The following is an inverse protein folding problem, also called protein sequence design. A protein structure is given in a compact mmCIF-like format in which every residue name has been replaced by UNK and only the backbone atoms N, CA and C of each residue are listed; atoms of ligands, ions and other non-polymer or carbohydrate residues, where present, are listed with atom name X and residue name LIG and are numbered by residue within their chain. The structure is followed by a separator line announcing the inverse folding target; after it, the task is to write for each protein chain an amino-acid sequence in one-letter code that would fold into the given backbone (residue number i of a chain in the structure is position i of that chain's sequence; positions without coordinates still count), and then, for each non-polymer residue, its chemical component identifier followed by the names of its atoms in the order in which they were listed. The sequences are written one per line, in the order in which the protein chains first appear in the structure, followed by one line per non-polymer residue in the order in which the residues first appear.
data_IF_800922059942
#
_entry.id   IF_800922059942
#
_cell.length_a   1.000
_cell.length_b   1.000
_cell.length_c   1.000
_cell.angle_alpha   90.00
_cell.angle_beta   90.00
_cell.angle_gamma   90.00
#
_symmetry.space_group_name_H-M   'P 1'
#
loop_
_entity.id
_entity.type
_entity.pdbx_description
1 polymer ?
#
# COMPACT_ATOMS: atom_id res chain seq x y z
N UNK A 1 39.54 3.80 -33.66
CA UNK A 1 38.67 4.99 -32.89
C UNK A 1 37.25 3.60 -32.73
N UNK A 2 37.74 2.90 -32.31
CA UNK A 2 36.77 1.97 -31.56
C UNK A 2 35.82 2.53 -30.11
N UNK A 3 34.62 2.94 -30.36
CA UNK A 3 33.55 3.09 -29.57
C UNK A 3 33.34 1.90 -28.21
N UNK A 4 33.70 2.34 -27.50
CA UNK A 4 33.82 1.76 -25.97
C UNK A 4 32.34 2.28 -25.95
N UNK A 5 31.31 1.61 -25.82
CA UNK A 5 29.85 1.74 -24.86
C UNK A 5 29.97 0.90 -23.80
N UNK A 6 30.25 1.35 -22.19
CA UNK A 6 30.29 0.59 -21.22
C UNK A 6 29.12 -0.21 -20.89
N UNK A 7 28.59 -1.66 -21.47
CA UNK A 7 27.85 -2.19 -20.93
C UNK A 7 27.51 -2.16 -19.54
N UNK A 8 26.30 -2.05 -19.61
CA UNK A 8 25.33 -1.89 -18.41
C UNK A 8 25.59 -3.13 -17.70
N UNK A 9 26.37 -3.66 -16.82
CA UNK A 9 26.20 -5.11 -16.30
C UNK A 9 24.95 -5.13 -15.58
N UNK A 10 24.11 -6.22 -16.16
CA UNK A 10 22.80 -6.59 -15.82
C UNK A 10 23.33 -7.36 -14.47
N UNK A 11 22.76 -6.63 -13.28
CA UNK A 11 22.30 -6.78 -11.92
C UNK A 11 21.36 -7.79 -11.97
N UNK A 12 21.15 -8.91 -11.87
CA UNK A 12 19.86 -10.03 -12.15
C UNK A 12 19.17 -9.17 -10.67
N UNK A 13 17.63 -9.27 -11.59
CA UNK A 13 16.53 -8.82 -10.70
C UNK A 13 15.82 -10.20 -9.69
N UNK A 14 16.80 -10.78 -9.75
CA UNK A 14 16.53 -12.26 -8.55
C UNK A 14 17.43 -11.73 -7.25
N UNK A 15 18.60 -10.81 -7.64
CA UNK A 15 19.22 -10.45 -6.50
C UNK A 15 18.21 -9.54 -4.92
N UNK A 16 17.25 -8.71 -5.49
CA UNK A 16 16.34 -7.60 -4.40
C UNK A 16 15.03 -8.44 -4.11
N UNK A 17 14.76 -9.13 -4.54
CA UNK A 17 13.69 -10.37 -4.63
C UNK A 17 14.51 -11.44 -3.10
N UNK A 18 15.58 -12.05 -3.78
CA UNK A 18 16.50 -12.85 -3.12
C UNK A 18 16.73 -11.83 -1.47
N UNK A 19 16.92 -10.82 -1.84
CA UNK A 19 17.42 -10.09 -0.22
C UNK A 19 16.04 -9.88 0.27
N UNK A 20 14.89 -9.84 0.06
CA UNK A 20 13.88 -9.58 0.90
C UNK A 20 13.23 -11.07 1.60
N UNK A 21 13.61 -11.83 0.50
CA UNK A 21 13.07 -13.15 0.27
C UNK A 21 14.02 -13.80 1.25
N UNK A 22 15.42 -13.83 1.19
CA UNK A 22 16.51 -14.17 1.71
C UNK A 22 15.97 -13.92 3.65
N UNK A 23 16.33 -12.28 3.69
CA UNK A 23 15.78 -11.89 4.98
C UNK A 23 14.56 -12.38 5.70
N UNK A 24 13.32 -12.54 5.14
CA UNK A 24 12.68 -12.99 5.31
C UNK A 24 12.60 -14.98 5.82
N UNK A 25 13.25 -15.25 4.79
CA UNK A 25 13.91 -17.34 5.08
C UNK A 25 15.10 -16.91 6.03
N UNK A 26 15.73 -15.91 6.30
CA UNK A 26 16.91 -15.97 7.91
C UNK A 26 16.09 -15.55 8.99
N UNK A 27 15.44 -14.99 9.24
CA UNK A 27 13.93 -14.84 10.09
C UNK A 27 13.66 -16.22 10.49
N UNK A 28 13.33 -16.84 9.09
CA UNK A 28 12.38 -17.81 9.17
C UNK A 28 13.22 -19.34 9.92
N UNK A 29 14.42 -19.14 9.31
CA UNK A 29 15.88 -20.37 9.91
C UNK A 29 16.11 -20.14 11.11
N UNK A 30 16.81 -19.03 11.62
CA UNK A 30 17.30 -18.75 12.82
C UNK A 30 16.28 -18.51 13.83
N UNK A 31 14.68 -18.41 13.71
CA UNK A 31 13.77 -18.42 15.32
C UNK A 31 14.22 -17.05 15.46
N UNK A 32 14.82 -15.59 15.32
CA UNK A 32 15.08 -14.63 15.67
C UNK A 32 13.71 -13.70 15.55
N UNK A 33 13.08 -13.38 16.14
CA UNK A 33 11.77 -12.67 15.77
C UNK A 33 12.68 -11.25 15.58
N UNK A 34 12.23 -10.51 14.37
CA UNK A 34 12.74 -8.84 14.06
C UNK A 34 12.21 -8.26 15.28
N UNK A 35 13.16 -7.27 15.37
CA UNK A 35 12.25 -6.29 16.36
C UNK A 35 11.03 -5.23 15.40
N UNK A 36 10.52 -4.81 16.42
CA UNK A 36 9.24 -4.47 15.99
C UNK A 36 9.48 -3.01 15.31
N UNK A 37 10.39 -2.32 15.07
CA UNK A 37 10.69 -1.80 14.91
C UNK A 37 11.18 -1.54 12.91
N UNK A 38 12.33 -2.90 13.05
CA UNK A 38 12.73 -3.37 11.66
C UNK A 38 11.68 -3.88 10.86
N UNK A 39 10.41 -4.34 11.73
CA UNK A 39 9.28 -4.94 10.74
C UNK A 39 8.25 -3.64 10.25
N UNK A 40 8.44 -3.02 10.83
CA UNK A 40 7.55 -1.52 11.15
C UNK A 40 8.35 -0.95 9.78
N UNK A 41 9.63 -0.55 9.78
CA UNK A 41 10.46 0.00 8.80
C UNK A 41 10.23 -1.01 7.31
N UNK A 42 10.29 -2.29 7.39
CA UNK A 42 9.90 -3.57 6.41
C UNK A 42 8.48 -3.02 5.82
N UNK A 43 7.87 -2.59 6.59
CA UNK A 43 6.19 -2.66 5.67
C UNK A 43 5.84 -1.55 5.39
N UNK A 44 6.53 -0.42 5.71
CA UNK A 44 6.23 0.66 5.14
C UNK A 44 7.59 0.86 3.97
N UNK A 45 8.72 0.64 3.79
CA UNK A 45 9.38 0.41 2.63
C UNK A 45 8.49 -0.32 1.57
N UNK A 46 7.80 -1.75 2.08
CA UNK A 46 7.18 -2.24 0.85
C UNK A 46 5.89 -1.93 0.48
N UNK A 47 4.84 -1.08 1.49
CA UNK A 47 3.49 -0.30 0.79
C UNK A 47 4.34 0.81 -0.13
N UNK A 48 5.23 1.95 0.53
CA UNK A 48 6.05 2.88 0.11
C UNK A 48 6.28 2.71 -1.39
N UNK A 49 6.83 2.00 -1.47
CA UNK A 49 7.05 1.36 -2.70
C UNK A 49 6.30 0.78 -4.17
N UNK A 50 5.24 0.14 -3.66
CA UNK A 50 4.17 -0.37 -4.22
C UNK A 50 3.76 1.13 -4.56
N UNK A 51 2.92 1.56 -3.47
CA UNK A 51 2.11 2.94 -3.81
C UNK A 51 2.91 4.31 -4.76
N UNK A 52 4.00 4.47 -4.67
CA UNK A 52 4.40 5.16 -5.27
C UNK A 52 4.60 4.57 -7.33
N UNK A 53 4.91 3.44 -7.33
CA UNK A 53 4.68 2.84 -8.35
C UNK A 53 3.54 2.77 -8.98
N UNK A 54 2.43 3.61 -8.29
CA UNK A 54 1.48 3.39 -9.39
C UNK A 54 1.38 4.55 -10.68
N UNK A 55 2.16 5.07 -10.19
CA UNK A 55 2.96 6.33 -11.11
C UNK A 55 3.65 6.70 -12.29
N UNK A 56 4.81 5.57 -11.74
CA UNK A 56 6.32 5.19 -12.34
C UNK A 56 6.22 4.17 -12.96
N UNK A 57 6.52 3.91 -14.58
CA UNK A 57 7.05 2.93 -15.12
C UNK A 57 8.41 2.70 -15.03
N UNK A 58 8.42 1.31 -13.89
CA UNK A 58 9.74 0.70 -13.80
C UNK A 58 9.83 -0.20 -14.51
N UNK A 59 11.58 -0.59 -15.07
CA UNK A 59 11.83 -1.68 -15.46
C UNK A 59 11.98 -2.49 -14.51
N UNK A 60 11.59 -2.44 -12.80
CA UNK A 60 12.56 -3.53 -11.18
C UNK A 60 10.63 -3.25 -10.82
N UNK A 61 10.47 -4.43 -9.96
CA UNK A 61 9.59 -5.42 -9.92
C UNK A 61 8.52 -4.31 -9.60
N UNK A 62 6.72 -5.13 -9.06
CA UNK A 62 6.82 -6.41 -9.35
C UNK A 62 6.17 -6.84 -10.37
N UNK A 63 7.14 -7.77 -11.64
CA UNK A 63 6.88 -7.92 -12.61
C UNK A 63 5.23 -8.36 -13.21
N UNK A 64 5.28 -8.30 -13.98
CA UNK A 64 3.60 -8.62 -14.79
C UNK A 64 3.44 -10.10 -14.37
N UNK A 65 4.11 -10.76 -14.05
CA UNK A 65 3.86 -12.35 -13.86
C UNK A 65 3.23 -11.98 -11.46
N UNK A 66 4.50 -11.48 -11.38
CA UNK A 66 4.19 -11.25 -9.78
C UNK A 66 3.09 -10.38 -9.80
N UNK A 67 2.37 -9.60 -10.23
CA UNK A 67 1.07 -8.20 -9.98
C UNK A 67 0.43 -9.56 -10.38
N UNK A 68 0.05 -10.67 -11.25
CA UNK A 68 -0.97 -11.20 -11.67
C UNK A 68 -0.92 -12.41 -10.63
N UNK A 69 -0.11 -13.03 -10.47
CA UNK A 69 -0.11 -13.81 -9.02
C UNK A 69 -0.71 -13.36 -8.15
N UNK A 70 0.04 -11.97 -7.26
CA UNK A 70 -0.63 -11.30 -6.66
C UNK A 70 -2.37 -10.85 -6.69
N UNK A 71 -2.68 -10.61 -7.74
CA UNK A 71 -4.07 -10.28 -7.59
C UNK A 71 -4.91 -11.67 -8.03
N UNK A 72 -3.90 -13.08 -8.43
CA UNK A 72 -5.21 -14.30 -7.78
C UNK A 72 -4.99 -14.45 -6.56
N UNK A 73 -3.91 -14.32 -6.01
CA UNK A 73 -4.15 -13.99 -4.36
C UNK A 73 -5.38 -13.37 -3.35
N UNK A 74 -5.30 -12.24 -3.96
CA UNK A 74 -5.89 -11.47 -3.28
C UNK A 74 -7.35 -11.94 -3.57
N UNK A 75 -7.90 -11.90 -4.87
CA UNK A 75 -8.80 -12.20 -5.05
C UNK A 75 -9.67 -13.59 -4.61
N UNK A 76 -9.04 -14.61 -4.48
CA UNK A 76 -8.79 -15.90 -3.75
C UNK A 76 -9.28 -15.39 -2.10
N UNK A 77 -8.52 -14.43 -1.76
CA UNK A 77 -8.71 -14.21 0.01
C UNK A 77 -9.33 -13.28 0.13
N UNK A 78 -10.17 -12.45 -0.74
CA UNK A 78 -11.66 -12.36 -0.62
C UNK A 78 -12.82 -13.18 -0.91
N UNK A 79 -13.07 -14.10 -1.87
CA UNK A 79 -13.46 -14.73 -1.79
C UNK A 79 -14.01 -15.97 -0.85
N UNK A 80 -12.71 -15.77 -0.13
CA UNK A 80 -12.71 -16.61 0.91
C UNK A 80 -13.19 -15.97 2.61
N UNK A 81 -13.02 -14.90 2.13
CA UNK A 81 -13.78 -13.80 3.32
C UNK A 81 -15.21 -13.74 3.26
N UNK A 82 -15.89 -13.42 1.93
CA UNK A 82 -16.99 -13.11 1.74
C UNK A 82 -17.66 -14.73 1.85
N UNK A 83 -17.59 -15.75 1.63
CA UNK A 83 -17.76 -17.15 2.07
C UNK A 83 -18.31 -17.25 3.26
N UNK A 84 -16.94 -16.71 4.53
CA UNK A 84 -16.88 -16.80 5.36
C UNK A 84 -17.84 -16.31 6.78
N UNK A 85 -17.97 -14.89 5.78
CA UNK A 85 -19.01 -13.59 6.54
C UNK A 85 -20.52 -13.77 6.26
N UNK A 86 -21.12 -14.42 5.05
CA UNK A 86 -21.98 -14.81 4.54
C UNK A 86 -22.92 -13.72 3.93
N UNK A 87 -22.20 -12.54 3.49
CA UNK A 87 -22.56 -11.59 2.31
C UNK A 87 -22.96 -12.15 1.69
N UNK A 88 -23.63 -11.66 1.21
CA UNK A 88 -24.95 -12.01 -0.01
C UNK A 88 -24.90 -11.36 -0.51
N UNK A 89 -23.49 -11.90 -1.27
CA UNK A 89 -22.78 -11.02 -2.80
C UNK A 89 -24.46 -10.68 -3.43
N UNK A 90 -24.24 -9.32 -4.02
CA UNK A 90 -25.58 -9.25 -4.83
C UNK A 90 -25.13 -9.99 -5.70
N UNK A 91 -25.15 -11.18 -5.87
CA UNK A 91 -25.37 -12.41 -6.96
C UNK A 91 -26.85 -12.13 -7.57
N UNK A 92 -26.96 -11.04 -7.94
CA UNK A 92 -28.17 -10.80 -8.98
C UNK A 92 -27.16 -10.75 -9.80
N UNK A 93 -27.35 -11.79 -10.88
CA UNK A 93 -26.64 -11.98 -12.26
C UNK A 93 -27.14 -11.41 -13.01
N UNK A 94 -27.36 -9.74 -12.70
CA UNK A 94 -27.48 -8.84 -13.86
C UNK A 94 -26.00 -7.50 -13.46
N UNK A 95 -25.07 -7.93 -14.63
CA UNK A 95 -24.18 -7.02 -14.47
C UNK A 95 -24.70 -5.57 -14.01
N UNK A 96 -23.82 -4.85 -13.60
CA UNK A 96 -24.18 -3.78 -13.29
C UNK A 96 -24.75 -2.70 -14.60
N UNK A 97 -26.05 -2.29 -14.78
CA UNK A 97 -26.42 -1.73 -16.21
C UNK A 97 -25.92 -0.65 -16.31
N UNK A 98 -24.81 -0.57 -17.01
CA UNK A 98 -24.16 0.59 -17.60
C UNK A 98 -24.70 0.81 -19.50
N UNK A 99 -25.45 1.47 -19.72
CA UNK A 99 -25.95 2.14 -21.22
C UNK A 99 -24.61 2.67 -21.66
N UNK A 100 -23.86 2.55 -22.76
CA UNK A 100 -23.68 2.82 -23.03
C UNK A 100 -21.92 3.99 -23.13
N UNK A 101 -21.13 3.66 -24.19
CA UNK A 101 -19.62 3.94 -23.72
C UNK A 101 -18.39 3.40 -22.98
N UNK A 102 -17.74 2.84 -23.69
CA UNK A 102 -16.31 2.58 -22.97
C UNK A 102 -16.14 3.67 -22.01
N UNK A 103 -15.87 3.76 -21.00
CA UNK A 103 -15.65 4.71 -20.49
C UNK A 103 -14.11 5.37 -20.47
N UNK A 104 -13.86 6.53 -20.67
CA UNK A 104 -12.38 6.69 -21.67
C UNK A 104 -11.59 6.70 -20.51
N UNK A 105 -11.26 5.46 -20.45
CA UNK A 105 -10.16 4.69 -19.17
C UNK A 105 -8.90 5.56 -19.63
N UNK A 106 -8.50 5.89 -20.75
CA UNK A 106 -6.92 6.04 -21.49
C UNK A 106 -7.29 8.04 -20.89
N UNK A 107 -8.02 8.31 -21.16
CA UNK A 107 -8.08 9.97 -20.85
C UNK A 107 -8.92 10.34 -19.39
N UNK A 108 -9.14 9.18 -18.42
CA UNK A 108 -9.06 9.25 -16.72
C UNK A 108 -7.92 9.23 -16.14
N UNK A 109 -6.87 8.06 -16.66
CA UNK A 109 -5.49 7.92 -16.56
C UNK A 109 -4.57 8.98 -16.04
N UNK A 110 -4.63 9.52 -17.71
CA UNK A 110 -3.84 11.22 -17.90
C UNK A 110 -4.26 12.01 -17.17
N UNK A 111 -5.64 12.44 -17.10
CA UNK A 111 -6.27 13.31 -15.98
C UNK A 111 -5.61 12.72 -14.77
N UNK A 112 -5.89 11.99 -14.22
CA UNK A 112 -5.54 10.87 -12.84
C UNK A 112 -3.96 11.57 -12.70
N UNK A 113 -3.23 11.52 -13.56
CA UNK A 113 -1.85 12.10 -13.63
C UNK A 113 -1.52 13.15 -13.59
N UNK A 114 -1.98 14.26 -14.66
CA UNK A 114 -1.99 15.21 -14.65
C UNK A 114 -2.24 16.12 -13.37
N UNK A 115 -3.57 15.51 -12.61
CA UNK A 115 -3.67 16.16 -11.12
C UNK A 115 -2.72 15.83 -10.28
N UNK A 116 -2.01 14.75 -10.33
CA UNK A 116 -0.95 14.53 -9.60
C UNK A 116 0.29 15.05 -9.91
N UNK A 117 0.31 15.80 -10.78
CA UNK A 117 1.70 16.53 -11.15
C UNK A 117 2.71 15.56 -11.92
N UNK A 118 2.28 14.64 -12.33
CA UNK A 118 2.90 13.64 -12.55
C UNK A 118 3.21 13.46 -14.40
N UNK A 119 4.21 13.52 -15.07
CA UNK A 119 4.49 13.30 -16.13
C UNK A 119 3.71 12.81 -17.03
N UNK A 120 2.80 12.46 -18.12
CA UNK A 120 2.41 11.82 -19.02
C UNK A 120 3.29 10.90 -19.89
N UNK A 121 3.87 9.87 -20.02
CA UNK A 121 4.35 9.60 -20.84
C UNK A 121 3.73 8.85 -22.31
N UNK A 122 3.78 9.19 -23.86
CA UNK A 122 2.70 9.19 -24.95
C UNK A 122 2.76 7.70 -24.88
N UNK A 123 3.86 6.92 -24.40
CA UNK A 123 3.51 5.47 -24.69
C UNK A 123 2.48 4.67 -24.17
N UNK A 124 2.45 3.63 -24.93
CA UNK A 124 1.28 2.49 -25.00
C UNK A 124 1.11 2.14 -23.24
N UNK A 125 -0.28 2.46 -23.43
CA UNK A 125 -1.07 2.13 -21.51
C UNK A 125 -1.16 0.84 -21.22
N UNK A 126 -0.06 0.24 -20.74
CA UNK A 126 -0.21 -1.03 -20.61
C UNK A 126 -1.09 -1.21 -18.86
N UNK A 127 -2.33 -0.94 -18.87
CA UNK A 127 -2.79 -0.50 -17.66
C UNK A 127 -2.89 -2.06 -16.61
N UNK A 128 -2.67 -3.41 -17.86
CA UNK A 128 -2.07 -4.27 -16.93
C UNK A 128 -1.11 -4.47 -16.39
N UNK A 129 0.24 -4.18 -16.44
CA UNK A 129 1.73 -4.02 -15.87
C UNK A 129 1.45 -3.10 -14.88
N UNK A 130 0.66 -2.26 -14.71
CA UNK A 130 0.74 -1.06 -13.56
C UNK A 130 -0.06 -1.33 -11.87
N UNK A 131 0.70 -1.25 -11.16
CA UNK A 131 0.04 -1.25 -10.20
C UNK A 131 -1.25 -0.13 -9.84
N UNK A 132 -2.28 -1.35 -8.91
CA UNK A 132 -3.52 -0.20 -8.65
C UNK A 132 -3.84 -0.36 -7.43
N UNK A 133 -4.28 0.55 -6.74
CA UNK A 133 -4.61 0.57 -5.37
C UNK A 133 -5.09 -0.47 -4.89
N UNK A 134 -5.72 -1.50 -5.22
CA UNK A 134 -6.72 -2.99 -5.07
C UNK A 134 -5.19 -3.66 -5.00
N UNK A 135 -4.61 -3.54 -6.12
CA UNK A 135 -3.27 -4.20 -5.61
C UNK A 135 -2.09 -3.83 -4.20
N UNK A 136 -2.33 -2.67 -3.93
CA UNK A 136 -1.23 -1.91 -2.68
C UNK A 136 -2.36 -2.38 -1.58
N UNK A 137 -3.85 -2.39 -1.26
CA UNK A 137 -4.30 -2.20 -0.06
C UNK A 137 -3.92 -3.80 0.71
N UNK A 138 -3.52 -4.65 0.07
CA UNK A 138 -3.26 -5.96 1.16
C UNK A 138 -1.42 -5.36 1.81
N UNK A 139 -0.63 -4.68 1.25
CA UNK A 139 0.09 -4.30 2.33
C UNK A 139 -0.21 -3.22 3.03
N UNK A 140 -1.31 -2.29 2.75
CA UNK A 140 -2.05 -1.16 3.84
C UNK A 140 -2.28 -2.18 4.74
N UNK A 141 -2.90 -3.09 4.42
CA UNK A 141 -3.49 -3.43 5.49
C UNK A 141 -2.96 -4.39 6.49
N UNK A 142 -1.99 -5.10 6.03
CA UNK A 142 -0.33 -5.27 6.52
C UNK A 142 -0.18 -4.62 7.71
N UNK A 143 0.39 -3.49 7.19
CA UNK A 143 0.83 -1.96 7.87
C UNK A 143 -0.11 -1.78 8.79
N UNK A 144 -1.33 -1.70 8.82
CA UNK A 144 -2.10 -1.81 9.73
C UNK A 144 -2.35 -2.20 11.01
N UNK A 145 -1.47 -3.86 10.63
CA UNK A 145 -1.48 -4.48 12.56
C UNK A 145 -0.62 -4.30 12.59
N UNK A 146 0.61 -3.57 12.40
CA UNK A 146 1.66 -3.52 13.16
C UNK A 146 2.03 -1.83 13.54
N UNK A 147 1.02 -0.78 13.39
CA UNK A 147 0.95 0.32 13.62
C UNK A 147 0.71 0.67 14.75
N UNK A 148 1.95 1.60 15.90
CA UNK A 148 0.95 1.56 16.98
C UNK A 148 -0.02 2.51 16.95
N UNK A 149 -0.59 2.10 18.78
CA UNK A 149 -2.42 2.50 18.70
C UNK A 149 -2.08 4.08 18.95
N UNK A 150 -1.35 4.41 18.56
CA UNK A 150 -1.24 5.96 18.95
C UNK A 150 -2.02 6.58 17.39
N UNK A 151 -1.93 5.77 16.31
CA UNK A 151 -2.41 6.24 15.26
C UNK A 151 -3.53 5.77 14.62
N UNK A 152 -4.22 4.97 15.55
CA UNK A 152 -5.45 4.16 15.33
C UNK A 152 -6.40 4.52 14.97
N UNK A 153 -7.26 5.89 15.25
CA UNK A 153 -8.07 6.18 14.47
C UNK A 153 -7.74 6.61 12.60
N UNK A 154 -6.26 7.20 12.71
CA UNK A 154 -6.05 7.97 11.40
C UNK A 154 -5.67 6.39 10.20
N UNK A 155 -5.26 5.53 10.90
CA UNK A 155 -5.48 4.22 10.01
C UNK A 155 -6.65 3.69 9.42
N UNK A 156 -7.25 3.63 10.42
CA UNK A 156 -8.58 3.06 10.42
C UNK A 156 -9.34 4.22 9.27
N UNK A 157 -9.50 4.92 9.28
CA UNK A 157 -9.93 5.76 8.93
C UNK A 157 -9.49 5.84 7.00
N UNK A 158 -8.53 6.09 7.12
CA UNK A 158 -7.49 5.58 5.97
C UNK A 158 -7.67 4.41 5.22
N UNK A 159 -8.12 3.68 5.55
CA UNK A 159 -8.15 2.25 5.38
C UNK A 159 -9.46 2.25 4.80
N UNK A 160 -10.69 2.71 5.22
CA UNK A 160 -12.19 2.70 4.77
C UNK A 160 -11.76 3.78 3.15
N UNK A 161 -11.33 4.92 3.73
CA UNK A 161 -10.91 5.48 2.21
C UNK A 161 -10.03 4.83 1.27
N UNK A 162 -8.87 3.88 1.42
CA UNK A 162 -8.40 3.62 0.84
C UNK A 162 -9.44 2.04 -0.17
N UNK A 163 -10.30 1.44 0.52
CA UNK A 163 -10.90 0.61 0.07
C UNK A 163 -11.82 1.52 -0.86
N UNK A 164 -12.49 2.51 -0.16
CA UNK A 164 -13.30 2.83 -1.58
C UNK A 164 -12.44 3.64 -2.82
N UNK A 165 -11.39 4.17 -2.91
CA UNK A 165 -10.45 4.92 -3.33
C UNK A 165 -9.91 3.11 -4.70
N UNK A 166 -9.30 2.47 -4.10
CA UNK A 166 -9.85 1.00 -4.98
C UNK A 166 -10.53 0.66 -5.67
N UNK A 167 -11.94 0.84 -5.17
CA UNK A 167 -13.49 0.44 -5.82
C UNK A 167 -13.76 1.64 -6.83
N UNK A 168 -13.22 2.70 -7.05
CA UNK A 168 -13.22 3.91 -7.50
C UNK A 168 -12.00 3.92 -8.64
N UNK A 169 -10.99 3.30 -8.28
CA UNK A 169 -10.09 3.03 -9.52
C UNK A 169 -10.13 2.47 -10.53
N UNK A 170 -10.92 0.93 -9.39
CA UNK A 170 -10.66 -0.20 -10.46
C UNK A 170 -12.29 0.29 -11.70
N UNK A 171 -13.62 1.16 -11.28
CA UNK A 171 -14.80 1.47 -11.95
C UNK A 171 -13.47 2.50 -13.25
N UNK A 172 -13.08 3.77 -13.09
CA UNK A 172 -12.76 4.87 -13.86
C UNK A 172 -11.09 4.32 -14.25
N UNK A 173 -9.95 3.77 -13.95
CA UNK A 173 -8.92 3.68 -14.80
C UNK A 173 -8.84 2.21 -15.22
N UNK A 174 -9.52 1.31 -14.65
CA UNK A 174 -9.25 -0.28 -15.53
C UNK A 174 -10.59 -0.46 -15.91
N UNK A 175 -11.58 0.22 -15.93
CA UNK A 175 -13.48 0.26 -16.70
C UNK A 175 -13.64 -0.95 -15.90
N UNK A 176 -13.58 -1.50 -14.79
CA UNK A 176 -14.32 -2.88 -14.36
C UNK A 176 -15.41 -2.29 -13.78
N UNK A 177 -16.32 -3.33 -14.49
CA UNK A 177 -18.23 -2.45 -13.91
C UNK A 177 -18.82 -3.76 -13.01
N UNK A 178 -18.02 -4.61 -12.81
CA UNK A 178 -18.77 -5.90 -12.21
C UNK A 178 -18.02 -5.42 -10.40
N UNK A 179 -19.71 -6.00 -9.37
CA UNK A 179 -19.81 -5.88 -8.35
C UNK A 179 -18.43 -6.80 -7.42
N UNK A 180 -17.90 -7.69 -8.04
CA UNK A 180 -16.57 -8.20 -7.74
C UNK A 180 -14.99 -7.76 -7.23
N UNK A 181 -14.86 -6.46 -8.15
CA UNK A 181 -13.91 -5.68 -7.83
C UNK A 181 -13.83 -4.94 -6.19
N UNK A 182 -15.41 -4.33 -6.37
CA UNK A 182 -15.64 -3.52 -4.96
C UNK A 182 -15.89 -4.75 -4.04
N UNK A 183 -16.60 -6.34 -4.29
CA UNK A 183 -16.72 -6.57 -3.04
C UNK A 183 -15.31 -6.84 -2.58
N UNK A 184 -14.31 -7.38 -3.67
CA UNK A 184 -12.37 -7.78 -3.29
C UNK A 184 -11.83 -6.70 -2.41
N UNK A 185 -12.30 -5.40 -2.55
CA UNK A 185 -11.42 -4.06 -2.17
C UNK A 185 -12.34 -3.88 -0.82
N UNK A 186 -13.29 -4.36 -0.10
CA UNK A 186 -14.01 -4.38 1.09
C UNK A 186 -14.25 -5.31 1.32
N UNK A 187 -13.64 -6.95 1.24
CA UNK A 187 -13.79 -8.31 1.87
C UNK A 187 -12.12 -8.08 2.49
N UNK A 188 -12.49 -7.33 4.18
CA UNK A 188 -11.20 -7.32 4.90
C UNK A 188 -12.08 -7.39 6.39
N UNK A 189 -10.92 -8.08 6.96
CA UNK A 189 -11.58 -7.99 8.38
C UNK A 189 -10.85 -6.89 9.37
N UNK A 190 -10.81 -6.17 10.69
CA UNK A 190 -10.28 -6.12 11.67
C UNK A 190 -9.36 -6.26 11.85
N UNK A 191 -7.76 -5.48 11.44
CA UNK A 191 -6.47 -5.86 11.08
C UNK A 191 -5.68 -6.12 12.80
N UNK A 192 -6.33 -5.72 14.20
CA UNK A 192 -5.72 -6.31 15.15
C UNK A 192 -6.69 -7.42 15.82
N UNK A 193 -6.15 -8.69 15.24
CA UNK A 193 -7.28 -10.02 15.59
C UNK A 193 -6.24 -10.01 16.73
N UNK A 194 -5.27 -9.77 17.75
CA UNK A 194 -4.20 -10.29 18.59
C UNK A 194 -4.89 -9.49 20.17
N UNK A 195 -5.50 -8.25 19.88
CA UNK A 195 -6.65 -7.53 20.91
C UNK A 195 -7.64 -8.46 21.23
N UNK A 196 -7.79 -9.46 21.43
CA UNK A 196 -9.21 -10.85 21.90
C UNK A 196 -8.70 -10.52 23.14
N UNK A 197 -7.90 -10.21 23.86
CA UNK A 197 -7.67 -9.90 25.34
C UNK A 197 -8.84 -9.10 25.61
N UNK A 198 -9.97 -9.61 25.66
CA UNK A 198 -10.98 -8.96 26.42
C UNK A 198 -11.27 -7.78 26.88
N UNK A 199 -10.98 -6.60 26.40
CA UNK A 199 -11.16 -5.10 26.39
C UNK A 199 -12.21 -4.92 26.32
N UNK A 200 -13.68 -4.96 26.42
CA UNK A 200 -15.13 -4.15 25.96
C UNK A 200 -14.50 -2.96 24.86
N UNK A 201 -13.81 -2.06 25.25
CA UNK A 201 -13.40 -1.31 24.30
C UNK A 201 -13.17 -1.15 22.57
N UNK A 202 -12.28 -2.15 22.48
CA UNK A 202 -11.59 -3.35 21.31
C UNK A 202 -12.88 -3.82 20.60
N UNK A 203 -14.05 -4.52 20.99
CA UNK A 203 -14.70 -5.07 20.62
C UNK A 203 -16.13 -4.29 19.57
N UNK A 204 -16.10 -2.76 20.89
CA UNK A 204 -17.23 -1.64 20.00
C UNK A 204 -16.06 -1.30 19.47
N UNK A 205 -15.03 -0.57 19.01
CA UNK A 205 -14.12 -0.44 18.02
C UNK A 205 -14.19 -1.30 16.92
N UNK A 206 -14.29 -2.51 16.81
CA UNK A 206 -14.29 -3.40 16.05
C UNK A 206 -15.50 -3.26 15.58
N UNK A 207 -16.86 -2.73 15.71
CA UNK A 207 -18.37 -2.97 15.56
C UNK A 207 -18.22 -1.90 15.25
N UNK A 208 -17.75 -0.38 15.57
CA UNK A 208 -18.01 0.55 14.78
C UNK A 208 -16.91 0.91 13.56
N UNK A 209 -15.79 0.15 13.46
CA UNK A 209 -14.87 0.29 12.02
C UNK A 209 -15.81 -0.53 10.71
N UNK A 210 -16.35 -1.68 11.10
CA UNK A 210 -17.29 -2.51 10.33
C UNK A 210 -18.69 -1.81 9.97
N UNK A 211 -19.00 -1.03 10.82
CA UNK A 211 -20.49 -0.55 10.29
C UNK A 211 -19.75 0.97 9.74
N UNK A 212 -19.12 1.58 9.65
CA UNK A 212 -18.06 2.46 9.21
C UNK A 212 -17.76 1.97 7.53
N UNK A 213 -16.65 0.93 7.56
CA UNK A 213 -16.71 -0.11 6.29
C UNK A 213 -17.76 -0.09 4.95
N UNK A 214 -18.75 -0.55 6.16
CA UNK A 214 -20.13 -1.25 5.48
C UNK A 214 -20.83 -0.71 4.83
N UNK A 215 -21.20 1.03 5.76
CA UNK A 215 -21.60 2.08 5.31
C UNK A 215 -21.06 2.66 4.06
N UNK A 216 -19.40 2.73 3.67
CA UNK A 216 -19.07 3.53 2.67
C UNK A 216 -19.31 2.45 1.35
N UNK A 217 -19.19 0.63 1.75
CA UNK A 217 -19.38 0.38 0.89
C UNK A 217 -20.62 0.35 -0.27
N UNK A 218 -21.82 -0.06 0.69
CA UNK A 218 -23.02 0.59 0.68
C UNK A 218 -23.66 2.01 -0.04
N UNK A 219 -22.44 3.13 0.28
CA UNK A 219 -22.55 4.12 -0.34
C UNK A 219 -22.12 4.21 -1.61
N UNK A 220 -21.02 2.72 -2.30
CA UNK A 220 -21.20 2.45 -3.48
C UNK A 220 -22.10 1.61 -4.18
N UNK A 221 -22.75 1.39 -3.78
CA UNK A 221 -24.02 0.33 -4.60
C UNK A 221 -25.11 1.03 -5.11
N UNK A 222 -25.26 0.93 -6.12
CA UNK A 222 -26.54 2.04 -7.04
C UNK A 222 -27.71 1.52 -6.34
N UNK A 223 -28.73 2.41 -6.13
CA UNK A 223 -30.28 2.06 -5.96
C UNK A 223 -30.52 1.87 -7.12
N UNK A 224 -31.71 0.33 -7.05
CA UNK A 224 -32.60 0.15 -8.06
C UNK A 224 -32.35 1.10 -9.48
N UNK A 225 -31.94 1.25 -10.60
CA UNK A 225 -31.99 1.64 -11.41
C UNK A 225 -31.22 3.44 -11.96
N UNK A 226 -30.14 2.91 -11.37
CA UNK A 226 -29.17 4.22 -11.07
C UNK A 226 -27.90 3.34 -12.11
N UNK A 227 -27.29 3.74 -12.76
CA UNK A 227 -26.03 3.57 -13.92
C UNK A 227 -24.90 3.91 -12.79
N UNK A 228 -24.44 2.46 -12.70
CA UNK A 228 -22.89 2.79 -11.35
C UNK A 228 -21.76 3.39 -11.20
N UNK A 229 -21.51 3.64 -12.72
CA UNK A 229 -20.68 4.75 -13.36
C UNK A 229 -20.71 5.98 -13.13
N UNK A 230 -22.25 6.67 -12.50
CA UNK A 230 -22.39 8.15 -12.43
C UNK A 230 -22.53 7.75 -10.94
N UNK A 231 -22.68 7.06 -10.28
CA UNK A 231 -22.52 7.20 -8.50
C UNK A 231 -21.05 6.83 -8.54
N UNK A 232 -20.08 5.90 -8.40
CA UNK A 232 -19.16 6.11 -8.25
C UNK A 232 -18.45 7.67 -8.61
N UNK A 233 -18.70 8.30 -10.28
CA UNK A 233 -18.31 9.19 -10.31
C UNK A 233 -18.89 10.93 -9.66
N UNK A 234 -19.77 10.65 -8.69
CA UNK A 234 -20.16 11.29 -7.99
C UNK A 234 -19.23 11.45 -6.61
N UNK A 235 -19.19 10.25 -6.17
CA UNK A 235 -18.20 9.78 -5.07
C UNK A 235 -16.98 10.31 -5.03
N UNK A 236 -16.36 10.35 -6.58
CA UNK A 236 -14.44 10.74 -6.78
C UNK A 236 -14.78 11.72 -6.81
N UNK A 237 -16.17 13.01 -6.98
CA UNK A 237 -15.85 14.27 -6.83
C UNK A 237 -16.00 14.18 -5.15
N UNK A 238 -16.69 13.97 -4.24
CA UNK A 238 -16.49 13.72 -2.72
C UNK A 238 -15.65 13.50 -2.06
N UNK A 239 -14.86 12.71 -2.74
CA UNK A 239 -13.37 12.13 -2.38
C UNK A 239 -12.74 12.14 -3.20
N UNK A 240 -11.78 13.11 -3.01
CA UNK A 240 -10.83 13.25 -4.00
C UNK A 240 -9.37 12.44 -3.77
N UNK A 241 -9.08 12.22 -4.62
CA UNK A 241 -8.03 11.15 -4.76
C UNK A 241 -6.55 11.74 -4.29
N UNK A 242 -6.50 13.11 -4.09
CA UNK A 242 -5.06 14.05 -4.08
C UNK A 242 -5.09 13.77 -2.41
N UNK A 243 -6.49 14.28 -1.39
CA UNK A 243 -6.74 14.11 -0.44
C UNK A 243 -6.17 13.13 0.31
N UNK A 244 -7.03 11.91 0.07
CA UNK A 244 -7.07 10.48 0.29
C UNK A 244 -5.20 10.37 0.68
N UNK A 245 -4.06 10.25 -0.77
CA UNK A 245 -3.22 10.22 -1.07
C UNK A 245 -2.13 11.32 -0.01
N UNK A 246 -2.39 12.24 0.18
CA UNK A 246 -1.98 13.69 1.35
C UNK A 246 -1.73 12.39 2.40
N UNK A 247 -3.08 12.03 3.10
CA UNK A 247 -3.83 11.86 4.52
C UNK A 247 -2.84 10.29 4.69
N UNK A 248 -2.31 9.78 3.69
CA UNK A 248 -1.68 8.40 3.77
C UNK A 248 0.07 8.65 3.96
N UNK A 249 0.02 10.05 3.13
CA UNK A 249 1.49 10.60 3.44
C UNK A 249 1.83 10.51 4.29
N UNK A 250 1.12 11.80 5.28
CA UNK A 250 0.99 12.29 6.34
C UNK A 250 1.24 11.02 7.20
N UNK A 251 0.23 10.18 7.08
CA UNK A 251 0.70 8.67 8.35
C UNK A 251 2.13 8.18 7.86
N UNK A 252 2.42 7.67 6.50
CA UNK A 252 3.70 7.46 6.69
C UNK A 252 5.02 7.97 7.48
N UNK A 253 4.49 9.94 7.23
CA UNK A 253 5.60 10.48 7.75
C UNK A 253 5.98 10.22 8.99
N UNK A 254 4.29 10.25 9.63
CA UNK A 254 4.41 10.53 11.47
C UNK A 254 4.88 8.93 11.78
N UNK A 255 4.77 8.03 11.17
CA UNK A 255 5.32 6.48 11.34
C UNK A 255 6.86 6.66 11.24
N UNK A 256 7.35 7.27 10.41
CA UNK A 256 9.15 7.60 10.26
C UNK A 256 9.41 8.57 11.35
N UNK A 257 8.88 9.09 11.58
CA UNK A 257 9.42 10.27 12.62
C UNK A 257 9.32 9.53 14.03
N UNK A 258 8.43 8.32 14.18
CA UNK A 258 8.59 8.02 15.12
C UNK A 258 9.96 6.33 15.71
N UNK A 259 10.01 6.29 14.17
CA UNK A 259 11.46 5.44 13.74
C UNK A 259 12.49 5.51 14.51
N UNK A 260 13.33 4.45 15.14
CA UNK A 260 14.77 4.52 15.68
C UNK A 260 15.74 5.07 14.83
N UNK A 261 16.10 6.18 14.90
CA UNK A 261 17.49 6.61 13.84
C UNK A 261 18.29 5.78 13.70
N UNK A 262 18.53 5.76 12.37
CA UNK A 262 19.59 4.30 12.09
C UNK A 262 21.17 3.99 13.00
N UNK A 263 21.38 3.09 13.56
CA UNK A 263 22.75 3.00 14.24
C UNK A 263 23.69 3.44 13.73
N UNK A 264 23.87 3.52 11.89
CA UNK A 264 24.84 4.28 11.43
C UNK A 264 25.00 5.77 11.64
N UNK A 265 23.61 6.35 11.47
CA UNK A 265 23.37 7.61 11.44
C UNK A 265 23.59 7.69 13.47
N UNK A 266 23.16 7.32 13.98
CA UNK A 266 23.49 7.51 15.43
C UNK A 266 24.85 7.94 15.71
N UNK A 267 26.02 6.82 15.01
CA UNK A 267 27.23 6.70 15.24
C UNK A 267 27.56 7.80 14.44
N UNK A 268 27.23 8.44 13.58
CA UNK A 268 27.79 9.36 12.95
C UNK A 268 27.57 10.69 13.59
N UNK A 269 26.07 10.68 14.21
CA UNK A 269 25.72 12.00 15.01
C UNK A 269 26.65 12.32 16.31
N UNK A 270 27.08 11.01 16.59
CA UNK A 270 28.00 10.51 18.10
C UNK A 270 26.67 10.88 19.21
N UNK A 271 25.69 10.60 18.55
CA UNK A 271 24.61 10.01 19.71
C UNK A 271 24.27 8.73 19.35
N UNK A 272 24.81 7.25 19.95
CA UNK A 272 24.37 6.46 20.26
C UNK A 272 23.32 6.03 21.46
N UNK A 273 22.29 5.49 20.92
CA UNK A 273 21.14 5.58 21.45
C UNK A 273 21.29 4.23 22.77
N UNK A 274 21.50 4.49 24.06
CA UNK A 274 22.15 3.90 24.91
C UNK A 274 23.62 3.92 25.74
N UNK A 275 24.45 4.83 25.15
CA UNK A 275 26.08 5.04 25.18
C UNK A 275 25.53 6.68 25.86
N UNK A 276 26.67 6.88 26.86
CA UNK A 276 27.17 8.20 27.03
C UNK A 276 28.07 8.77 25.73
N UNK A 277 27.94 9.91 25.41
CA UNK A 277 29.02 10.58 24.73
C UNK A 277 30.27 10.55 24.46
N UNK A 278 30.65 10.00 25.76
CA UNK A 278 32.07 9.49 26.19
C UNK A 278 32.20 8.10 25.41
N UNK A 279 31.15 7.29 25.48
CA UNK A 279 31.03 5.60 25.58
C UNK A 279 31.03 6.10 23.64
N UNK A 280 30.48 6.79 22.78
CA UNK A 280 30.40 6.65 21.74
C UNK A 280 31.25 7.71 21.30
N UNK A 281 32.15 7.93 21.22
CA UNK A 281 33.37 8.68 20.98
C UNK A 281 34.25 7.55 21.08
N UNK A 282 34.69 7.09 21.84
CA UNK A 282 35.49 5.59 22.29
C UNK A 282 35.44 4.84 21.11
N UNK A 283 33.47 3.81 21.14
CA UNK A 283 33.51 3.02 20.14
C UNK A 283 33.38 3.56 18.61
N UNK A 284 33.22 5.11 18.17
CA UNK A 284 34.07 5.78 16.63
C UNK A 284 35.11 6.13 16.41
N UNK A 285 36.04 5.93 17.16
CA UNK A 285 37.32 6.29 17.42
C UNK A 285 37.96 4.75 17.08
N UNK A 286 37.07 3.87 17.74
CA UNK A 286 37.93 1.89 17.75
C UNK A 286 36.97 1.35 16.24
N UNK A 287 36.27 1.49 15.83
CA UNK A 287 35.47 1.24 14.31
C UNK A 287 36.32 2.20 13.18
N UNK A 288 37.18 3.10 13.46
CA UNK A 288 37.67 4.40 12.17
C UNK A 288 36.70 5.50 11.03
N UNK A 289 35.55 5.31 11.99
CA UNK A 289 34.54 6.04 11.24
C UNK A 289 35.01 7.51 10.83
N UNK A 290 36.22 7.79 11.26
CA UNK A 290 36.89 8.92 10.95
C UNK A 290 37.04 8.79 9.52
N UNK A 291 36.39 8.96 8.01
CA UNK A 291 36.82 9.51 7.04
C UNK A 291 35.92 10.00 6.42
N UNK A 292 35.65 11.08 6.03
CA UNK A 292 35.06 12.74 5.19
C UNK A 292 34.07 13.42 5.26
N UNK A 293 34.23 14.02 6.56
CA UNK A 293 33.61 15.77 6.88
C UNK A 293 34.49 16.79 7.42
N UNK A 294 35.59 16.64 7.07
CA UNK A 294 36.11 18.00 7.45
C UNK A 294 36.75 18.82 6.19
N UNK A 295 36.01 19.20 5.02
CA UNK A 295 36.65 19.49 3.68
C UNK A 295 35.45 20.95 3.68
N UNK A 296 36.31 22.09 4.06
CA UNK A 296 35.85 23.19 3.72
C UNK A 296 34.31 23.78 3.67
#
# INVERSE_FOLDING_TARGET
MDNYEPQAQNMDPEIDLMILDYLAHMVIKQGQILSQDITLKLQILTFTNLFLRRYETSVYLPSRRTLQIQRTKNTERANLWLQQHGVLTYRGREPLHVPGDHLPVVRNYQSMLLHMGVPSDENVLDLESRVSLLDVLPEYMALCRIIPSAFRDRWMENAICFMLHSAIEQVFIYGRKDVDKLNEAFAWDWPYEDCQRKVPTAVAEKVAWMASRDAVRRSLLPPRRTIYGDKVRRLSFKFQLFEFEGCILELLRDLMNMLEIPILQQLESGTLCGLTSAEAEVLSSRINLHSSSRGV
#
